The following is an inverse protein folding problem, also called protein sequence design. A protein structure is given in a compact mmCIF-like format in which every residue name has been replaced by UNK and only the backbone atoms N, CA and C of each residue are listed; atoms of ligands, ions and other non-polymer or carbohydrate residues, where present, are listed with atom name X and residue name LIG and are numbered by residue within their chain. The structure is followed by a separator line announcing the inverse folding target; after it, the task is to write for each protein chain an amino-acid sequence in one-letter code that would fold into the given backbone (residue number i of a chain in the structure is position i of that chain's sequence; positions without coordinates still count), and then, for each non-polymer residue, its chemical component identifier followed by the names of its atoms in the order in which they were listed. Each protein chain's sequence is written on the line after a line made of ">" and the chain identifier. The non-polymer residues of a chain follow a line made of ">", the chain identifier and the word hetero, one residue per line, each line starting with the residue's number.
data_IF_207540123454
#
_entry.id   IF_207540123454
#
_cell.length_a   1.000
_cell.length_b   1.000
_cell.length_c   1.000
_cell.angle_alpha   90.00
_cell.angle_beta   90.00
_cell.angle_gamma   90.00
#
_symmetry.space_group_name_H-M   'P 1'
#
loop_
_entity.id
_entity.type
_entity.pdbx_description
1 polymer ?
#
# COMPACT_ATOMS: atom_id res chain seq x y z
N UNK A 1 -8.37 -20.05 -13.09
CA UNK A 1 -8.13 -19.44 -12.09
C UNK A 1 -7.90 -17.87 -12.02
N UNK A 2 -8.53 -16.80 -11.11
CA UNK A 2 -7.63 -15.77 -11.46
C UNK A 2 -6.66 -15.67 -10.19
N UNK A 3 -5.83 -14.63 -10.58
CA UNK A 3 -4.50 -14.16 -10.14
C UNK A 3 -4.83 -13.84 -8.78
N UNK A 4 -4.36 -13.62 -7.63
CA UNK A 4 -4.48 -13.11 -6.29
C UNK A 4 -4.30 -11.65 -6.96
N UNK A 5 -5.46 -10.81 -6.14
CA UNK A 5 -4.94 -9.24 -6.20
C UNK A 5 -3.49 -8.82 -5.73
N UNK A 6 -2.74 -7.80 -6.34
CA UNK A 6 -1.56 -7.48 -5.80
C UNK A 6 -2.24 -5.97 -5.37
N UNK A 7 -1.59 -6.20 -3.83
CA UNK A 7 -1.84 -4.41 -2.94
C UNK A 7 -0.86 -4.05 -2.67
N UNK A 8 -0.56 -2.55 -2.98
CA UNK A 8 0.58 -1.69 -2.44
C UNK A 8 0.08 -1.39 -1.30
N UNK A 9 0.85 -1.30 0.10
CA UNK A 9 0.58 -0.25 1.37
C UNK A 9 1.38 0.88 1.37
N UNK A 10 0.91 2.44 1.42
CA UNK A 10 1.24 3.55 1.87
C UNK A 10 1.91 2.93 3.30
N UNK A 11 2.72 3.95 3.64
CA UNK A 11 3.51 3.38 5.23
C UNK A 11 2.59 4.22 6.28
N UNK A 12 1.64 5.28 5.59
CA UNK A 12 -0.02 5.50 6.55
C UNK A 12 -0.93 4.26 7.23
N UNK A 13 -0.89 3.51 6.21
CA UNK A 13 -1.81 2.40 6.10
C UNK A 13 -0.76 1.25 7.55
N UNK A 14 0.45 0.83 7.15
CA UNK A 14 1.42 0.20 7.98
C UNK A 14 0.82 0.89 9.26
N UNK A 15 1.26 2.23 9.49
CA UNK A 15 1.15 2.96 11.05
C UNK A 15 -0.37 2.59 11.40
N UNK A 16 -1.02 2.55 10.90
CA UNK A 16 -2.39 2.45 11.52
C UNK A 16 -2.96 0.83 11.50
N UNK A 17 -2.06 0.07 10.92
CA UNK A 17 -2.38 -1.35 11.35
C UNK A 17 -1.47 -1.78 13.09
N UNK A 18 -0.64 -1.11 12.68
CA UNK A 18 0.40 -1.37 13.76
C UNK A 18 -0.48 -0.79 15.41
N UNK A 19 -1.00 0.13 15.01
CA UNK A 19 -1.81 1.39 16.05
C UNK A 19 -3.02 0.97 16.22
N UNK A 20 -3.93 0.36 15.53
CA UNK A 20 -5.05 -0.44 15.53
C UNK A 20 -5.67 -1.82 15.18
N UNK A 21 -5.81 -2.54 16.15
CA UNK A 21 -6.43 -3.88 16.04
C UNK A 21 -7.35 -4.17 15.37
N UNK A 22 -8.23 -3.59 15.29
CA UNK A 22 -9.51 -3.45 14.85
C UNK A 22 -9.86 -2.75 13.35
N UNK A 23 -9.32 -1.80 13.39
CA UNK A 23 -9.10 -1.10 11.47
C UNK A 23 -9.08 -1.85 10.59
N UNK A 24 -9.28 -1.25 9.33
CA UNK A 24 -9.99 -2.10 8.00
C UNK A 24 -7.96 -1.99 7.98
N UNK A 25 -7.06 -1.44 8.13
CA UNK A 25 -5.90 -1.59 8.00
C UNK A 25 -5.40 -3.06 7.97
N UNK A 26 -5.47 -3.01 9.21
CA UNK A 26 -4.85 -3.97 10.16
C UNK A 26 -5.49 -5.61 9.18
N UNK A 27 -7.12 -5.37 8.91
CA UNK A 27 -7.78 -6.52 7.90
C UNK A 27 -7.31 -6.72 6.76
N UNK A 28 -6.64 -5.71 6.38
CA UNK A 28 -5.87 -5.63 4.97
C UNK A 28 -4.60 -6.77 5.34
N UNK A 29 -3.95 -6.54 6.65
CA UNK A 29 -2.85 -7.58 6.62
C UNK A 29 -3.12 -9.16 7.07
N UNK A 30 -4.67 -9.11 7.77
CA UNK A 30 -5.06 -10.59 7.81
C UNK A 30 -5.35 -11.28 6.24
N UNK A 31 -6.32 -10.38 5.30
CA UNK A 31 -6.11 -11.12 4.33
C UNK A 31 -4.37 -11.60 3.39
N UNK A 32 -3.76 -10.78 3.65
CA UNK A 32 -2.55 -11.30 3.24
C UNK A 32 -2.04 -12.42 3.67
N UNK A 33 -2.26 -12.67 5.26
CA UNK A 33 -1.64 -13.77 6.05
C UNK A 33 -2.50 -14.59 5.78
N UNK A 34 -3.95 -15.01 5.73
CA UNK A 34 -4.79 -15.73 5.19
C UNK A 34 -4.55 -16.07 3.39
N UNK A 35 -3.52 -15.33 2.44
CA UNK A 35 -3.10 -15.95 1.52
C UNK A 35 -4.37 -15.11 0.50
N UNK A 36 -5.04 -14.47 0.58
CA UNK A 36 -6.42 -14.15 -0.24
C UNK A 36 -5.73 -13.04 -1.37
N UNK A 37 -4.56 -12.09 -0.49
CA UNK A 37 -4.06 -10.81 -1.72
C UNK A 37 -2.76 -11.50 -1.07
N UNK A 38 -1.74 -10.56 -2.51
CA UNK A 38 -0.47 -10.69 -2.10
C UNK A 38 -0.18 -9.22 -1.98
N UNK A 39 0.37 -8.78 -0.59
CA UNK A 39 0.96 -7.44 0.05
C UNK A 39 2.55 -6.87 -0.60
N UNK A 40 2.56 -5.56 -0.50
CA UNK A 40 3.51 -5.13 -1.27
C UNK A 40 4.06 -4.07 -0.95
N UNK A 41 4.90 -3.60 -0.44
CA UNK A 41 5.82 -2.35 -0.37
C UNK A 41 6.93 -1.66 -0.34
N UNK A 42 7.96 -0.76 -0.50
CA UNK A 42 8.44 -0.83 -1.92
C UNK A 42 10.01 -0.48 -0.79
N UNK A 43 11.43 0.27 -1.33
CA UNK A 43 12.11 0.57 0.08
C UNK A 43 11.80 1.74 0.32
N UNK A 44 11.16 2.86 -0.22
CA UNK A 44 10.65 3.87 0.37
C UNK A 44 9.78 4.22 1.47
N UNK A 45 9.05 3.09 1.57
CA UNK A 45 7.78 2.84 2.65
C UNK A 45 8.67 2.37 4.14
N UNK A 46 9.69 1.33 3.33
CA UNK A 46 9.97 0.44 4.25
C UNK A 46 10.92 0.88 5.49
N UNK A 47 11.93 1.81 4.28
CA UNK A 47 12.84 2.77 4.91
C UNK A 47 12.11 4.32 6.11
N UNK A 48 10.54 4.47 5.58
CA UNK A 48 10.13 5.84 6.01
C UNK A 48 9.55 5.05 7.32
N UNK A 49 8.91 3.64 7.19
CA UNK A 49 8.25 3.26 8.22
C UNK A 49 9.61 3.27 9.77
N UNK A 50 10.71 2.30 8.94
CA UNK A 50 12.02 1.95 10.44
C UNK A 50 12.30 3.42 10.58
N UNK A 51 12.39 4.44 9.63
CA UNK A 51 13.38 5.78 10.61
C UNK A 51 11.66 6.24 11.56
N UNK A 52 10.94 6.07 11.73
CA UNK A 52 9.85 6.43 12.40
C UNK A 52 9.35 6.35 13.50
N UNK A 53 9.03 4.64 13.16
CA UNK A 53 8.84 4.15 14.53
C UNK A 53 10.42 4.10 15.47
N UNK A 54 11.84 4.51 15.08
CA UNK A 54 13.10 4.53 15.92
C UNK A 54 12.60 5.95 16.62
N UNK A 55 12.55 6.52 15.48
CA UNK A 55 11.93 8.32 16.45
C UNK A 55 11.04 8.01 17.34
N UNK A 56 10.13 7.79 16.98
CA UNK A 56 8.33 8.18 17.53
C UNK A 56 8.09 6.83 18.67
N UNK A 57 8.16 6.00 18.16
CA UNK A 57 7.56 4.58 19.11
C UNK A 57 8.99 3.00 18.44
N UNK A 58 9.87 3.46 19.42
CA UNK A 58 11.02 2.63 18.92
C UNK A 58 10.85 0.92 19.64
N UNK A 59 9.89 0.94 20.83
CA UNK A 59 9.12 -0.08 21.09
C UNK A 59 7.87 -1.14 20.38
N UNK A 60 8.04 -0.14 19.24
CA UNK A 60 6.62 -0.65 17.99
C UNK A 60 7.13 -1.84 17.00
N UNK A 61 8.77 -1.07 16.91
CA UNK A 61 9.37 -1.74 15.60
C UNK A 61 9.26 -3.12 15.37
N UNK A 62 9.45 -4.06 16.85
CA UNK A 62 9.19 -5.16 16.67
C UNK A 62 7.53 -6.05 16.35
N UNK A 63 6.42 -5.03 16.42
CA UNK A 63 5.52 -5.42 16.18
C UNK A 63 4.95 -5.05 14.36
N UNK A 64 5.43 -4.21 14.08
CA UNK A 64 5.86 -3.89 13.21
C UNK A 64 6.63 -5.02 11.96
N UNK A 65 7.59 -5.35 12.84
CA UNK A 65 8.18 -6.84 11.77
C UNK A 65 7.38 -8.01 11.89
N UNK A 66 6.76 -7.93 12.93
CA UNK A 66 6.07 -9.57 12.96
C UNK A 66 4.87 -9.43 12.24
N UNK A 67 3.77 -8.33 12.54
CA UNK A 67 2.85 -8.04 11.51
C UNK A 67 3.32 -8.21 9.71
N UNK A 68 4.17 -7.41 9.14
CA UNK A 68 4.94 -7.86 8.24
C UNK A 68 4.93 -8.94 7.73
N UNK A 69 5.73 -10.03 8.53
CA UNK A 69 6.12 -10.88 8.41
C UNK A 69 5.03 -12.34 8.30
N UNK A 70 3.63 -12.10 9.37
CA UNK A 70 2.30 -12.82 9.33
C UNK A 70 1.97 -12.31 7.78
N UNK A 71 1.44 -11.36 7.68
CA UNK A 71 0.89 -10.82 6.13
C UNK A 71 1.77 -11.64 5.03
N UNK A 72 2.86 -11.41 5.61
CA UNK A 72 3.60 -12.32 4.00
C UNK A 72 4.09 -10.92 3.03
N UNK A 73 4.03 -10.01 3.38
CA UNK A 73 4.78 -8.54 2.68
C UNK A 73 5.94 -8.31 2.26
N UNK A 74 5.75 -8.15 0.86
CA UNK A 74 7.12 -8.22 -0.06
C UNK A 74 7.85 -7.36 -0.11
N UNK A 75 8.66 -6.68 -0.09
CA UNK A 75 9.51 -5.85 -0.57
C UNK A 75 10.45 -5.72 -1.95
N UNK A 76 9.50 -4.86 -3.15
CA UNK A 76 9.70 -4.37 -4.42
C UNK A 76 11.04 -4.08 -4.53
N UNK A 77 11.67 -3.90 -5.77
CA UNK A 77 12.77 -3.09 -5.99
C UNK A 77 12.30 -1.34 -5.77
N UNK A 78 13.49 -0.81 -6.24
CA UNK A 78 13.68 0.53 -6.37
C UNK A 78 13.02 1.00 -7.46
N UNK A 79 12.00 1.97 -8.13
CA UNK A 79 11.73 2.36 -9.38
C UNK A 79 12.39 2.87 -10.26
N UNK A 80 12.12 2.73 -11.68
CA UNK A 80 13.03 3.22 -12.69
C UNK A 80 12.51 4.17 -13.17
N UNK A 81 13.31 4.78 -14.13
CA UNK A 81 12.74 6.32 -14.58
C UNK A 81 11.84 6.59 -15.05
N UNK A 82 11.15 5.29 -15.78
CA UNK A 82 9.84 5.63 -16.45
C UNK A 82 8.68 5.81 -15.21
N UNK A 83 8.75 4.79 -14.67
CA UNK A 83 7.60 4.72 -13.29
C UNK A 83 7.78 6.70 -13.01
N UNK A 84 9.05 6.56 -12.28
CA UNK A 84 9.26 7.93 -11.85
C UNK A 84 8.44 9.23 -12.79
N UNK A 85 9.10 9.23 -13.50
CA UNK A 85 8.24 9.56 -14.59
C UNK A 85 6.45 10.12 -14.86
N UNK A 86 6.14 9.07 -14.62
CA UNK A 86 4.90 8.82 -14.75
C UNK A 86 4.13 9.43 -13.28
N UNK A 87 5.02 8.97 -12.63
CA UNK A 87 4.38 9.19 -11.11
C UNK A 87 4.47 10.66 -10.66
N UNK A 88 5.33 11.37 -11.41
CA UNK A 88 5.41 12.96 -10.91
C UNK A 88 5.21 13.71 -11.84
N UNK A 89 4.07 13.26 -12.93
CA UNK A 89 3.09 13.44 -14.16
C UNK A 89 1.57 14.04 -12.95
N UNK A 90 1.49 13.04 -12.41
CA UNK A 90 0.00 13.38 -11.22
C UNK A 90 0.41 13.54 -9.86
N UNK A 91 1.65 13.35 -9.37
CA UNK A 91 2.30 13.99 -8.06
C UNK A 91 2.88 14.83 -7.70
N UNK A 92 2.62 16.02 -7.52
CA UNK A 92 3.89 17.05 -7.11
C UNK A 92 4.96 16.42 -6.15
N UNK A 93 4.18 16.22 -4.90
CA UNK A 93 4.87 16.51 -3.79
C UNK A 93 6.24 14.88 -3.96
N UNK A 94 7.23 15.70 -3.88
CA UNK A 94 8.29 14.02 -4.47
C UNK A 94 8.43 12.65 -4.07
N UNK A 95 8.33 12.84 -2.44
CA UNK A 95 8.28 11.65 -1.57
C UNK A 95 7.19 10.83 -1.54
N UNK A 96 5.77 10.97 -2.29
CA UNK A 96 4.73 10.73 -2.59
C UNK A 96 4.63 10.36 -3.95
N UNK A 97 5.48 10.88 -5.07
CA UNK A 97 5.65 10.33 -6.37
C UNK A 97 6.49 9.36 -6.49
N UNK A 98 7.69 9.17 -5.24
CA UNK A 98 8.08 8.05 -5.60
C UNK A 98 7.68 7.11 -5.16
N UNK A 99 7.19 7.14 -3.88
CA UNK A 99 6.43 5.74 -3.54
C UNK A 99 4.80 5.00 -4.88
N UNK A 100 4.68 5.93 -4.83
CA UNK A 100 3.72 5.91 -6.21
C UNK A 100 4.67 5.15 -7.47
N UNK A 101 5.26 5.42 -7.55
CA UNK A 101 6.70 4.90 -8.72
C UNK A 101 6.93 3.76 -8.67
N UNK A 102 6.86 3.14 -7.25
CA UNK A 102 7.59 1.80 -6.64
C UNK A 102 6.15 0.91 -6.66
N UNK A 103 4.83 1.23 -6.47
CA UNK A 103 3.28 0.82 -6.39
C UNK A 103 3.66 0.17 -7.90
N UNK A 104 4.15 1.36 -9.42
CA UNK A 104 4.11 1.25 -10.34
C UNK A 104 4.84 0.12 -10.94
N UNK A 105 6.07 0.29 -10.49
CA UNK A 105 7.07 -0.64 -11.15
C UNK A 105 6.98 -2.23 -10.97
N UNK A 106 5.78 -2.42 -9.59
CA UNK A 106 5.30 -3.36 -8.97
C UNK A 106 3.85 -3.93 -10.29
N UNK A 107 3.59 -3.01 -10.76
CA UNK A 107 2.24 -3.49 -11.87
C UNK A 107 0.97 -4.07 -10.80
N UNK A 108 0.75 -3.62 -9.24
CA UNK A 108 0.44 -3.59 -8.41
C UNK A 108 -1.41 -3.31 -8.47
N UNK A 109 -2.21 -3.69 -8.14
CA UNK A 109 -3.85 -3.58 -8.31
C UNK A 109 -4.33 -2.50 -7.85
N UNK A 110 -4.11 -2.38 -6.48
CA UNK A 110 -4.66 -1.66 -5.88
C UNK A 110 -3.35 -0.78 -4.90
N UNK A 111 -3.21 0.60 -5.02
CA UNK A 111 -2.72 1.10 -4.39
C UNK A 111 -3.65 1.85 -2.53
N UNK A 112 -2.79 0.94 -1.76
CA UNK A 112 -3.98 1.87 -0.55
C UNK A 112 -3.05 2.91 -0.25
N UNK A 113 -3.71 3.51 0.07
CA UNK A 113 -3.12 5.04 1.48
C UNK A 113 -4.42 5.85 2.47
N UNK A 114 -3.92 6.14 3.30
CA UNK A 114 -4.83 7.12 3.96
C UNK A 114 -4.74 8.78 3.82
N UNK A 115 -3.59 8.99 2.81
CA UNK A 115 -3.23 10.22 2.20
C UNK A 115 -4.35 10.46 1.29
N UNK A 116 -5.52 11.62 1.84
CA UNK A 116 -6.13 11.71 1.06
C UNK A 116 -5.59 13.05 0.08
N UNK A 117 -4.77 13.73 0.86
CA UNK A 117 -4.53 15.14 0.17
C UNK A 117 -3.95 15.42 -1.36
N UNK A 118 -2.75 14.01 -0.88
CA UNK A 118 -1.93 14.01 -2.57
C UNK A 118 -2.28 12.49 -3.06
N UNK A 119 -2.68 11.85 -2.70
CA UNK A 119 -3.01 10.44 -3.81
C UNK A 119 -4.19 10.14 -3.72
N UNK A 120 -4.91 9.73 -2.64
CA UNK A 120 -6.45 9.45 -2.95
C UNK A 120 -7.37 10.58 -2.88
N UNK A 121 -8.17 10.20 -4.03
CA UNK A 121 -9.23 11.69 -4.66
C UNK A 121 -8.13 12.47 -5.61
N UNK A 122 -6.62 12.20 -6.04
CA UNK A 122 -6.27 12.82 -7.28
C UNK A 122 -6.96 12.35 -8.47
N UNK A 123 -7.19 13.44 -9.03
CA UNK A 123 -7.68 13.04 -10.47
C UNK A 123 -7.17 12.13 -11.40
N UNK A 124 -5.30 12.96 -11.18
CA UNK A 124 -4.48 12.35 -12.04
C UNK A 124 -4.25 10.93 -11.88
N UNK A 125 -4.21 10.46 -10.95
CA UNK A 125 -3.87 9.07 -10.23
C UNK A 125 -5.25 8.32 -11.61
N UNK A 126 -6.55 8.51 -11.90
CA UNK A 126 -7.23 7.83 -12.65
C UNK A 126 -6.98 7.22 -13.60
N UNK A 127 -5.97 8.48 -14.54
CA UNK A 127 -5.36 7.46 -15.45
C UNK A 127 -4.52 6.35 -15.10
N UNK A 128 -3.63 6.19 -14.19
CA UNK A 128 -2.69 5.11 -13.84
C UNK A 128 -3.27 3.71 -13.91
N UNK A 129 -2.31 3.00 -14.26
CA UNK A 129 -2.89 1.47 -14.61
C UNK A 129 -2.98 0.67 -13.15
N UNK A 130 -3.68 1.14 -12.23
CA UNK A 130 -4.07 1.09 -10.29
C UNK A 130 -5.52 1.84 -9.91
N UNK A 131 -5.57 1.50 -9.03
CA UNK A 131 -6.66 1.98 -8.55
C UNK A 131 -5.81 2.08 -7.26
N UNK A 132 -6.47 3.82 -6.67
CA UNK A 132 -6.16 4.25 -5.50
C UNK A 132 -7.52 4.39 -4.36
N UNK A 133 -7.10 4.06 -3.14
CA UNK A 133 -8.08 3.99 -2.18
C UNK A 133 -7.54 3.84 -1.01
N UNK A 134 -8.62 4.41 0.33
CA UNK A 134 -8.09 4.11 1.97
C UNK A 134 -8.47 2.67 1.91
N UNK A 135 -7.82 1.98 2.85
CA UNK A 135 -8.46 0.54 3.63
C UNK A 135 -9.93 0.15 3.03
N UNK A 136 -10.36 1.55 3.28
CA UNK A 136 -12.26 1.07 3.34
C UNK A 136 -12.37 0.87 1.99
N UNK A 137 -11.81 1.55 1.21
CA UNK A 137 -12.57 1.61 -0.26
C UNK A 137 -11.81 0.30 -0.86
N UNK A 138 -10.61 0.05 0.06
CA UNK A 138 -10.01 -1.23 -0.87
C UNK A 138 -10.84 -2.52 -0.51
N UNK A 139 -11.33 -2.62 0.73
CA UNK A 139 -11.71 -3.72 1.47
C UNK A 139 -13.65 -4.30 0.32
N UNK A 140 -13.77 -2.36 0.10
CA UNK A 140 -15.27 -2.76 -1.06
C UNK A 140 -14.89 -3.08 -2.41
N UNK A 141 -13.44 -2.77 -2.94
CA UNK A 141 -13.05 -3.31 -4.11
C UNK A 141 -13.00 -4.56 -4.30
N UNK A 142 -12.52 -5.21 -3.13
CA UNK A 142 -12.31 -6.20 -3.21
C UNK A 142 -13.58 -7.31 -2.92
N UNK A 143 -14.28 -6.70 -2.17
CA UNK A 143 -14.98 -7.75 -2.08
C UNK A 143 -16.18 -7.57 -3.35
N UNK A 144 -16.43 -6.58 -3.73
CA UNK A 144 -16.74 -6.84 -5.70
C UNK A 144 -16.15 -7.79 -6.20
N UNK A 145 -14.61 -7.80 -6.23
CA UNK A 145 -14.15 -8.73 -6.77
C UNK A 145 -14.60 -10.42 -7.04
N UNK A 146 -14.57 -10.72 -5.48
CA UNK A 146 -14.76 -11.42 -4.70
C UNK A 146 -16.32 -12.67 -5.23
N UNK A 147 -17.41 -11.53 -5.28
CA UNK A 147 -18.92 -11.83 -5.61
C UNK A 147 -19.04 -11.06 -6.67
N UNK A 148 -18.81 -11.77 -8.07
CA UNK A 148 -19.02 -10.54 -9.25
C UNK A 148 -20.89 -10.41 -9.29
N UNK A 149 -21.28 -9.33 -10.18
CA UNK A 149 -22.21 -9.03 -10.76
C UNK A 149 -23.13 -9.85 -11.78
N UNK A 150 -24.28 -10.16 -11.09
CA UNK A 150 -24.85 -11.34 -12.30
C UNK A 150 -25.27 -10.45 -13.00
#
# INVERSE_FOLDING_TARGET
>A
MDAKARVFLDTSVLFAAVWSESGGSRLILKLGEAGAVSLWIGPCVLHEAEAVLKRKSDASRPLMALLLDRAQVQVGPEAGTESLTQAQSVVEYVPDAQVLAEALELHVDYFVSLDKKHLVGNPGVENLPLAVGTPGEFLEWYRHRLVPEE
#
